data_IF_495166323855
#
_entry.id   IF_495166323855
#
_cell.length_a   1.000
_cell.length_b   1.000
_cell.length_c   1.000
_cell.angle_alpha   90.00
_cell.angle_beta   90.00
_cell.angle_gamma   90.00
#
_symmetry.space_group_name_H-M   'P 1'
#
loop_
_entity.id
_entity.type
_entity.pdbx_description
1 polymer ?
#
# COMPACT_ATOMS: atom_id res chain seq x y z
N UNK A 1 6.29 -7.47 -12.42
CA UNK A 1 6.99 -5.96 -11.90
C UNK A 1 5.84 -5.39 -10.49
N UNK A 2 6.18 -5.69 -9.01
CA UNK A 2 5.36 -5.32 -7.99
C UNK A 2 5.57 -3.58 -8.04
N UNK A 3 6.87 -3.29 -8.11
CA UNK A 3 7.18 -1.67 -8.04
C UNK A 3 6.27 -0.81 -9.27
N UNK A 4 5.01 -0.41 -8.77
CA UNK A 4 4.51 0.59 -10.14
C UNK A 4 5.27 1.97 -9.89
N UNK A 5 6.70 1.99 -10.73
CA UNK A 5 7.14 3.30 -10.55
C UNK A 5 6.34 4.21 -11.62
N UNK A 6 4.99 4.58 -11.39
CA UNK A 6 4.50 5.87 -12.14
C UNK A 6 5.39 6.42 -12.94
N UNK A 7 6.10 5.51 -13.88
CA UNK A 7 6.33 6.83 -15.31
C UNK A 7 5.23 7.25 -15.59
N UNK A 8 4.63 7.82 -15.23
CA UNK A 8 3.63 9.09 -15.44
C UNK A 8 3.75 9.46 -17.06
N UNK A 9 2.85 9.64 -17.96
CA UNK A 9 2.98 10.03 -19.24
C UNK A 9 2.00 11.42 -18.87
N UNK A 10 2.29 11.89 -18.02
CA UNK A 10 2.01 13.25 -17.84
C UNK A 10 2.88 13.86 -17.46
N UNK A 11 2.45 16.00 -18.42
CA UNK A 11 3.34 16.92 -18.33
C UNK A 11 4.14 17.06 -17.17
N UNK A 12 5.44 17.40 -17.66
CA UNK A 12 6.25 17.45 -16.97
C UNK A 12 6.36 18.32 -15.28
N UNK A 13 4.98 19.28 -15.47
CA UNK A 13 4.20 20.01 -14.70
C UNK A 13 3.21 19.22 -13.34
N UNK A 14 2.69 18.06 -13.43
CA UNK A 14 2.59 16.94 -13.04
C UNK A 14 3.84 15.98 -11.59
N UNK A 15 4.48 15.48 -12.32
CA UNK A 15 5.63 15.03 -12.02
C UNK A 15 6.66 16.47 -10.69
N UNK A 16 6.65 17.95 -11.71
CA UNK A 16 6.88 18.65 -10.50
C UNK A 16 5.54 18.80 -9.28
N UNK A 17 4.90 18.57 -9.30
CA UNK A 17 4.23 18.63 -8.19
C UNK A 17 3.88 17.46 -7.45
N UNK A 18 4.61 15.92 -7.57
CA UNK A 18 5.10 15.02 -6.83
C UNK A 18 6.33 15.86 -6.17
N UNK A 19 6.00 16.41 -5.10
CA UNK A 19 7.38 17.43 -4.52
C UNK A 19 8.12 16.52 -4.12
N UNK A 20 9.17 16.95 -3.27
CA UNK A 20 10.25 16.04 -2.67
C UNK A 20 10.07 14.59 -1.85
N UNK A 21 10.38 13.51 -2.54
CA UNK A 21 10.08 12.47 -1.52
C UNK A 21 10.46 12.16 -0.39
N UNK A 22 11.75 12.48 0.00
CA UNK A 22 12.58 12.67 1.24
C UNK A 22 11.71 12.82 2.77
N UNK A 23 11.63 11.70 3.32
CA UNK A 23 10.54 12.38 4.74
C UNK A 23 11.42 13.36 5.80
N UNK A 24 11.02 14.11 5.40
CA UNK A 24 11.54 15.31 6.32
C UNK A 24 12.07 15.14 7.92
N UNK A 25 12.80 14.49 8.53
CA UNK A 25 13.20 14.40 9.89
C UNK A 25 12.85 15.06 10.83
N UNK A 26 13.21 16.28 10.56
CA UNK A 26 12.55 17.63 11.09
C UNK A 26 11.41 18.82 11.00
N UNK A 27 10.59 18.07 10.03
CA UNK A 27 9.41 19.24 9.86
C UNK A 27 8.93 18.86 7.93
N UNK A 28 7.34 18.67 8.18
CA UNK A 28 6.49 18.32 7.17
C UNK A 28 6.51 19.50 6.04
N UNK A 29 6.61 18.98 5.10
CA UNK A 29 6.30 19.22 3.78
C UNK A 29 4.63 19.74 3.71
N UNK A 30 4.13 19.99 3.24
CA UNK A 30 2.07 19.82 3.20
C UNK A 30 2.33 18.65 2.69
N UNK A 31 1.46 17.22 2.50
CA UNK A 31 0.58 16.15 1.60
C UNK A 31 0.05 17.37 0.53
N UNK A 32 1.26 17.21 -0.58
CA UNK A 32 -0.12 18.05 -2.04
C UNK A 32 -0.46 17.26 -2.92
N UNK A 33 -1.99 17.28 -3.02
CA UNK A 33 -2.20 16.20 -3.78
C UNK A 33 -2.19 17.19 -5.04
N UNK A 34 -2.16 17.47 -6.29
CA UNK A 34 -2.17 18.37 -7.18
C UNK A 34 -4.09 17.98 -7.60
N UNK A 35 -4.57 19.63 -7.32
CA UNK A 35 -6.18 19.15 -7.61
C UNK A 35 -6.60 18.84 -8.97
N UNK A 36 -5.44 18.44 -9.85
CA UNK A 36 -5.66 18.04 -11.15
C UNK A 36 -5.44 16.67 -11.22
N UNK A 37 -4.65 16.17 -10.30
CA UNK A 37 -4.39 14.79 -10.45
C UNK A 37 -5.00 13.69 -10.87
N UNK A 38 -6.33 13.81 -10.39
CA UNK A 38 -7.96 12.87 -10.75
C UNK A 38 -7.81 13.16 -12.46
N UNK A 39 -8.00 14.60 -12.74
CA UNK A 39 -8.42 14.63 -14.18
C UNK A 39 -7.08 13.93 -14.95
N UNK A 40 -5.64 14.22 -14.65
CA UNK A 40 -5.09 13.86 -15.37
C UNK A 40 -4.83 12.19 -15.92
N UNK A 41 -5.28 11.48 -14.59
CA UNK A 41 -5.47 10.31 -14.55
C UNK A 41 -6.64 9.70 -15.24
N UNK A 42 -7.96 10.37 -15.41
CA UNK A 42 -9.18 9.65 -16.17
C UNK A 42 -8.86 8.66 -17.00
N UNK A 43 -8.19 8.68 -18.05
CA UNK A 43 -7.87 7.73 -19.13
C UNK A 43 -6.69 6.68 -18.32
N UNK A 44 -6.41 6.68 -17.41
CA UNK A 44 -5.50 5.68 -17.03
C UNK A 44 -5.80 4.65 -16.11
N UNK A 45 -5.68 3.12 -16.29
CA UNK A 45 -6.38 2.02 -15.73
C UNK A 45 -5.81 2.42 -14.30
N UNK A 46 -6.76 1.59 -13.27
CA UNK A 46 -6.84 1.81 -12.04
C UNK A 46 -6.14 0.48 -11.86
N UNK A 47 -4.77 0.40 -11.58
CA UNK A 47 -3.94 -1.35 -11.26
C UNK A 47 -4.30 -1.98 -10.47
N UNK A 48 -4.81 -3.06 -10.89
CA UNK A 48 -5.23 -4.08 -10.07
C UNK A 48 -7.00 -3.74 -9.32
N UNK A 49 -7.40 -2.95 -9.42
CA UNK A 49 -8.89 -2.55 -9.59
C UNK A 49 -9.76 -2.08 -10.82
N UNK A 50 -9.27 -1.90 -11.54
CA UNK A 50 -9.76 -1.74 -13.22
C UNK A 50 -11.07 -2.51 -13.52
N UNK A 51 -10.94 -3.87 -13.39
CA UNK A 51 -11.97 -4.50 -13.50
C UNK A 51 -13.13 -4.76 -12.55
N UNK A 52 -13.02 -4.75 -11.78
CA UNK A 52 -13.84 -3.90 -10.75
C UNK A 52 -14.89 -3.21 -10.40
N UNK A 53 -13.72 -1.67 -11.42
CA UNK A 53 -14.40 -0.58 -11.60
C UNK A 53 -15.62 -0.91 -12.68
N UNK A 54 -15.13 -1.60 -13.83
CA UNK A 54 -16.28 -1.97 -15.18
C UNK A 54 -16.93 -2.59 -14.67
N UNK A 55 -17.24 -3.25 -13.79
CA UNK A 55 -18.13 -4.20 -13.47
C UNK A 55 -18.90 -3.29 -12.36
N UNK A 56 -18.30 -2.50 -11.53
CA UNK A 56 -19.45 -1.80 -10.87
C UNK A 56 -20.22 -0.70 -11.56
N UNK A 57 -19.52 -0.39 -12.54
CA UNK A 57 -20.32 0.76 -13.43
C UNK A 57 -21.02 -0.01 -14.31
N UNK A 58 -20.67 -1.48 -15.16
CA UNK A 58 -21.71 -1.81 -16.41
C UNK A 58 -22.55 -2.46 -15.57
N UNK A 59 -22.10 -3.34 -14.80
CA UNK A 59 -23.30 -4.32 -14.06
C UNK A 59 -23.85 -3.54 -12.93
N UNK A 60 -23.51 -3.30 -12.17
CA UNK A 60 -24.28 -2.56 -11.27
C UNK A 60 -24.58 -1.35 -10.72
N UNK A 61 -24.40 -0.14 -11.78
CA UNK A 61 -25.09 0.36 -11.69
C UNK A 61 -24.27 1.96 -11.15
N UNK A 62 -22.82 1.76 -10.70
CA UNK A 62 -22.32 2.66 -10.19
C UNK A 62 -21.85 3.64 -11.03
N UNK A 63 -21.63 5.49 -10.38
CA UNK A 63 -21.16 6.28 -11.27
C UNK A 63 -19.59 7.00 -10.49
N UNK A 64 -18.93 6.69 -11.61
CA UNK A 64 -17.51 7.35 -11.11
C UNK A 64 -17.37 8.93 -11.17
N UNK A 65 -16.88 8.96 -10.22
CA UNK A 65 -17.22 10.56 -10.30
C UNK A 65 -15.61 11.49 -9.73
N UNK A 66 -14.94 12.47 -9.53
CA UNK A 66 -14.34 13.42 -8.94
C UNK A 66 -14.52 13.44 -7.33
N UNK A 67 -13.90 12.60 -6.52
CA UNK A 67 -14.02 12.80 -5.16
C UNK A 67 -13.84 14.22 -4.33
N UNK A 68 -13.32 15.32 -5.32
CA UNK A 68 -14.43 16.40 -4.75
C UNK A 68 -15.00 17.10 -5.78
N UNK A 69 -15.81 16.72 -6.55
CA UNK A 69 -16.76 17.51 -7.44
C UNK A 69 -17.54 16.54 -7.59
N UNK A 70 -18.22 15.09 -6.55
CA UNK A 70 -19.37 14.35 -7.08
C UNK A 70 -20.11 14.13 -8.34
N UNK A 71 -20.49 15.89 -8.75
CA UNK A 71 -21.25 15.94 -9.95
C UNK A 71 -20.48 16.04 -11.35
N UNK A 72 -19.29 16.02 -11.39
CA UNK A 72 -18.25 15.89 -12.45
C UNK A 72 -18.42 14.21 -12.28
N UNK A 73 -18.81 13.96 -13.39
CA UNK A 73 -18.63 12.64 -13.94
C UNK A 73 -18.46 12.08 -15.23
N UNK A 74 -17.39 13.05 -15.79
CA UNK A 74 -16.77 13.21 -17.25
C UNK A 74 -15.57 11.83 -16.74
N UNK A 75 -16.00 10.59 -16.91
CA UNK A 75 -15.30 9.73 -16.82
C UNK A 75 -15.35 8.90 -17.87
N UNK A 76 -14.21 7.94 -18.67
CA UNK A 76 -14.67 6.89 -19.86
C UNK A 76 -15.25 5.66 -19.48
N UNK A 77 -15.53 5.28 -18.00
CA UNK A 77 -16.07 4.00 -17.92
C UNK A 77 -17.60 4.20 -17.26
N UNK A 78 -18.06 5.72 -17.48
CA UNK A 78 -19.41 5.82 -17.54
C UNK A 78 -20.08 6.09 -18.62
N UNK A 79 -21.41 5.47 -19.09
CA UNK A 79 -21.93 5.85 -20.47
C UNK A 79 -21.92 7.12 -20.67
N UNK A 80 -22.10 7.42 -21.88
CA UNK A 80 -21.66 8.57 -22.62
C UNK A 80 -22.93 9.79 -21.98
N UNK A 81 -24.18 8.97 -22.40
CA UNK A 81 -25.19 9.80 -21.46
C UNK A 81 -25.66 9.77 -20.21
N UNK A 82 -24.84 9.67 -19.12
CA UNK A 82 -24.72 10.38 -17.50
C UNK A 82 -23.37 10.67 -17.53
N UNK A 83 -22.47 11.25 -18.60
CA UNK A 83 -21.26 11.39 -17.93
C UNK A 83 -21.55 13.55 -18.21
N UNK A 84 -23.00 13.76 -18.86
CA UNK A 84 -23.10 15.41 -18.56
C UNK A 84 -24.29 15.79 -17.50
N UNK A 85 -25.14 14.54 -17.11
CA UNK A 85 -25.77 14.64 -16.04
C UNK A 85 -25.11 15.20 -14.96
N UNK A 86 -25.69 16.24 -14.51
CA UNK A 86 -25.75 17.05 -13.10
C UNK A 86 -26.77 16.89 -11.99
N UNK A 87 -27.53 15.94 -12.35
CA UNK A 87 -28.66 16.09 -10.98
C UNK A 87 -28.32 14.79 -10.22
N UNK A 88 -27.93 13.65 -10.83
CA UNK A 88 -27.31 12.57 -10.27
C UNK A 88 -25.66 12.76 -9.50
N UNK A 89 -25.29 12.42 -8.07
CA UNK A 89 -23.98 12.66 -7.73
C UNK A 89 -23.45 10.77 -8.11
N UNK A 90 -22.70 11.12 -8.37
CA UNK A 90 -21.52 9.80 -8.29
C UNK A 90 -21.31 9.08 -6.80
N UNK A 91 -20.70 7.55 -6.98
CA UNK A 91 -21.30 6.87 -6.19
C UNK A 91 -19.99 5.56 -5.63
N UNK A 92 -18.86 6.31 -6.71
CA UNK A 92 -17.67 5.44 -6.92
C UNK A 92 -16.42 6.12 -6.90
N UNK A 93 -15.41 6.27 -6.38
CA UNK A 93 -14.35 7.00 -6.24
C UNK A 93 -13.16 6.71 -6.19
N UNK A 94 -11.87 6.82 -6.46
CA UNK A 94 -11.02 6.22 -7.01
C UNK A 94 -9.82 7.88 -6.12
N UNK A 95 -8.95 7.33 -5.07
CA UNK A 95 -8.40 8.01 -4.30
C UNK A 95 -6.38 7.71 -4.91
N UNK A 96 -6.34 8.56 -5.63
CA UNK A 96 -4.55 8.77 -6.04
C UNK A 96 -3.96 8.92 -4.61
N UNK A 97 -3.03 8.71 -4.19
CA UNK A 97 -1.90 9.11 -3.37
C UNK A 97 -0.65 8.56 -3.65
N UNK A 98 0.50 9.59 -3.23
CA UNK A 98 1.63 9.28 -3.46
C UNK A 98 1.97 7.97 -2.77
N UNK A 99 2.62 6.83 -3.04
CA UNK A 99 2.76 5.82 -2.28
C UNK A 99 4.20 5.58 -1.81
N UNK A 100 5.23 6.44 -2.17
CA UNK A 100 6.18 6.85 -1.62
C UNK A 100 6.53 7.06 -0.27
N UNK A 101 5.67 7.83 0.01
CA UNK A 101 5.48 8.44 1.37
C UNK A 101 5.29 7.23 2.64
N UNK A 102 4.78 8.12 3.58
CA UNK A 102 4.75 7.33 5.15
C UNK A 102 3.10 7.21 4.32
N UNK A 103 2.91 5.59 5.04
CA UNK A 103 1.80 5.23 5.90
C UNK A 103 0.51 6.16 6.78
N UNK A 104 0.95 6.88 7.53
CA UNK A 104 0.28 7.57 8.23
C UNK A 104 -0.25 8.80 7.14
N UNK A 105 0.63 9.24 6.41
CA UNK A 105 0.36 10.56 5.67
C UNK A 105 -0.33 9.80 4.35
N UNK A 106 -0.27 8.61 3.65
CA UNK A 106 -1.34 8.21 2.97
C UNK A 106 -2.86 8.08 3.78
N UNK A 107 -2.77 7.65 4.81
CA UNK A 107 -4.29 7.67 5.74
C UNK A 107 -4.73 9.19 6.02
N UNK A 108 -3.71 9.79 6.51
CA UNK A 108 -4.14 11.22 6.62
C UNK A 108 -5.39 12.21 5.26
N UNK A 109 -4.65 11.35 3.75
CA UNK A 109 -5.29 11.98 2.90
C UNK A 109 -6.25 10.75 2.65
N UNK A 110 -6.03 9.78 2.99
CA UNK A 110 -7.77 8.92 2.91
C UNK A 110 -8.59 9.37 3.45
N UNK A 111 -8.64 9.73 4.87
CA UNK A 111 -9.17 10.12 6.16
C UNK A 111 -9.90 11.74 5.49
N UNK A 112 -9.18 12.58 5.12
CA UNK A 112 -9.75 14.24 4.66
C UNK A 112 -10.52 13.69 3.37
N UNK A 113 -9.95 12.74 2.11
CA UNK A 113 -11.25 12.48 1.21
C UNK A 113 -12.35 11.73 1.77
N UNK A 114 -12.59 10.85 2.38
CA UNK A 114 -13.79 10.01 2.84
C UNK A 114 -14.49 11.23 3.76
N UNK A 115 -14.14 11.71 4.68
CA UNK A 115 -14.98 13.13 5.22
C UNK A 115 -15.76 14.24 3.69
N UNK A 116 -14.71 14.54 2.98
CA UNK A 116 -15.12 15.51 2.26
C UNK A 116 -16.24 14.88 1.36
N UNK A 117 -15.73 13.02 0.79
CA UNK A 117 -16.88 12.26 -0.02
C UNK A 117 -18.51 12.70 0.67
N UNK A 118 -18.48 12.36 1.87
CA UNK A 118 -18.89 11.81 3.03
C UNK A 118 -20.19 13.52 3.08
N UNK A 119 -18.95 14.08 3.17
CA UNK A 119 -20.07 16.00 3.00
C UNK A 119 -20.86 15.84 2.02
N UNK A 120 -19.97 15.58 1.03
CA UNK A 120 -20.70 16.52 -0.24
C UNK A 120 -21.86 15.46 -1.03
N UNK A 121 -22.03 14.00 -0.09
CA UNK A 121 -22.96 13.11 -0.77
C UNK A 121 -23.78 12.98 0.26
N UNK A 122 -23.53 13.37 1.12
CA UNK A 122 -24.58 12.59 2.30
C UNK A 122 -24.58 11.57 3.10
N UNK A 123 -23.21 10.97 2.86
CA UNK A 123 -23.12 9.93 2.64
C UNK A 123 -23.15 9.19 4.32
N UNK A 124 -23.59 8.40 5.37
CA UNK A 124 -23.64 8.28 6.42
C UNK A 124 -22.08 7.33 6.64
N UNK A 125 -21.82 6.63 5.68
CA UNK A 125 -20.65 5.92 5.55
C UNK A 125 -20.44 5.35 4.35
N UNK A 126 -18.82 5.29 3.93
CA UNK A 126 -18.43 4.14 2.59
C UNK A 126 -18.21 2.83 2.41
N UNK A 127 -17.89 2.30 1.46
CA UNK A 127 -17.38 1.12 1.61
C UNK A 127 -15.43 1.22 0.82
N UNK A 128 -14.89 0.64 1.66
CA UNK A 128 -13.53 0.94 1.19
C UNK A 128 -12.78 -0.26 0.99
N UNK A 129 -12.47 -0.45 -1.04
CA UNK A 129 -11.30 -1.78 -1.53
C UNK A 129 -10.06 -0.99 -1.55
N UNK A 130 -9.14 -1.37 -1.25
CA UNK A 130 -7.83 -1.26 -0.91
C UNK A 130 -7.05 -2.76 -1.81
N UNK A 131 -6.27 -2.08 -2.58
CA UNK A 131 -5.80 -3.74 -3.73
C UNK A 131 -3.82 -3.06 -3.08
N UNK A 132 -3.30 -4.18 -2.73
CA UNK A 132 -1.89 -4.31 -2.55
C UNK A 132 -1.87 -2.80 -1.53
N UNK A 133 -0.62 -2.17 -1.02
CA UNK A 133 -0.50 -1.18 0.02
C UNK A 133 -1.75 -0.38 0.25
N UNK A 134 -2.38 -0.10 -0.44
CA UNK A 134 -3.87 0.58 -0.26
C UNK A 134 -4.52 0.10 0.28
N UNK A 135 -4.65 -1.63 0.76
CA UNK A 135 -5.28 -2.19 1.92
C UNK A 135 -4.33 -2.16 3.18
N UNK A 136 -3.04 -2.27 3.07
CA UNK A 136 -2.79 -1.54 4.46
C UNK A 136 -2.95 0.19 4.86
N UNK A 137 -2.92 1.17 3.69
CA UNK A 137 -3.62 2.42 4.30
C UNK A 137 -5.09 2.31 4.98
N UNK A 138 -5.62 1.62 3.97
CA UNK A 138 -7.11 1.43 4.60
C UNK A 138 -7.42 1.14 5.87
N UNK A 139 -7.21 -0.04 6.20
CA UNK A 139 -6.56 -0.54 7.46
C UNK A 139 -6.38 0.25 8.37
N UNK A 140 -5.16 1.27 8.88
CA UNK A 140 -4.54 2.03 9.63
C UNK A 140 -5.22 3.29 9.09
N UNK A 141 -6.34 3.65 8.49
CA UNK A 141 -7.34 4.76 8.80
C UNK A 141 -8.30 3.90 9.13
N UNK A 142 -8.65 2.55 9.12
CA UNK A 142 -9.85 2.47 10.15
C UNK A 142 -9.83 2.44 11.42
N UNK A 143 -8.79 1.82 11.70
CA UNK A 143 -7.83 2.16 13.41
C UNK A 143 -7.63 3.51 14.00
N UNK A 144 -6.97 4.26 13.08
CA UNK A 144 -6.22 5.45 13.48
C UNK A 144 -6.98 6.90 12.78
N UNK A 145 -7.68 6.85 12.04
CA UNK A 145 -7.88 7.97 10.81
C UNK A 145 -6.58 8.07 10.14
N UNK A 146 -6.85 9.73 10.05
CA UNK A 146 -5.22 10.39 9.51
C UNK A 146 -4.33 10.92 10.43
N UNK A 147 -4.28 10.04 11.89
CA UNK A 147 -3.58 10.57 12.94
C UNK A 147 -2.12 9.86 12.70
N UNK A 148 -1.01 10.78 12.31
CA UNK A 148 0.45 10.05 12.54
C UNK A 148 0.72 9.58 14.02
N UNK A 149 0.14 8.16 14.53
CA UNK A 149 0.26 7.39 15.87
C UNK A 149 1.88 7.73 16.31
N UNK A 150 2.51 7.46 15.23
CA UNK A 150 3.65 6.69 15.55
C UNK A 150 4.92 8.21 15.86
N UNK A 151 4.29 9.13 15.44
CA UNK A 151 5.07 10.12 16.17
C UNK A 151 4.29 11.07 16.89
N UNK A 152 2.70 10.39 17.41
CA UNK A 152 1.34 11.49 18.47
C UNK A 152 1.30 12.74 17.65
N UNK A 153 1.01 12.54 16.56
CA UNK A 153 0.48 13.91 15.51
C UNK A 153 -0.39 13.84 14.29
N UNK A 154 -1.30 14.91 14.80
CA UNK A 154 -2.45 14.96 14.05
C UNK A 154 -2.10 15.02 12.49
N UNK A 155 -2.81 14.95 11.23
CA UNK A 155 -3.13 14.97 10.38
C UNK A 155 -2.81 16.53 9.72
N UNK A 156 -1.97 17.09 8.81
CA UNK A 156 -1.92 17.94 8.48
C UNK A 156 -2.50 18.71 7.40
N UNK A 157 -3.15 18.01 6.96
CA UNK A 157 -4.68 17.95 6.37
C UNK A 157 -6.01 17.89 7.06
N UNK A 158 -5.58 18.77 8.40
CA UNK A 158 -6.77 19.10 9.09
C UNK A 158 -7.44 20.50 8.41
N UNK A 159 -6.80 21.26 7.77
CA UNK A 159 -7.78 22.48 7.32
C UNK A 159 -8.55 22.38 6.10
N UNK A 160 -9.73 22.89 6.97
CA UNK A 160 -10.80 22.65 6.42
C UNK A 160 -11.50 21.72 6.46
N UNK A 161 -12.65 21.98 7.25
CA UNK A 161 -13.61 20.58 7.71
C UNK A 161 -12.95 20.43 9.38
N UNK A 162 -14.26 19.66 10.14
CA UNK A 162 -14.01 19.64 11.32
C UNK A 162 -12.52 18.70 11.47
N UNK A 163 -11.78 19.15 11.61
CA UNK A 163 -10.24 18.42 11.97
C UNK A 163 -10.53 17.49 12.75
N UNK A 164 -11.60 17.55 14.05
CA UNK A 164 -11.32 16.04 14.44
C UNK A 164 -12.21 14.60 13.78
N UNK A 165 -12.80 15.19 13.35
CA UNK A 165 -13.49 13.18 12.10
C UNK A 165 -11.91 13.09 11.56
N UNK A 166 -11.14 14.11 11.15
CA UNK A 166 -10.34 13.25 9.79
C UNK A 166 -9.21 12.64 10.91
N UNK A 167 -8.85 13.07 12.73
CA UNK A 167 -7.93 12.43 13.30
C UNK A 167 -7.96 11.54 14.14
N UNK A 168 -9.89 11.46 14.48
CA UNK A 168 -10.67 9.84 14.70
C UNK A 168 -10.53 8.49 13.91
N UNK A 169 -10.17 8.04 15.09
CA UNK A 169 -10.60 6.62 13.90
C UNK A 169 -11.63 6.22 12.88
N UNK A 170 -11.25 5.79 11.49
CA UNK A 170 -12.27 5.98 10.85
C UNK A 170 -13.09 4.56 10.53
N UNK A 171 -13.14 4.21 11.83
CA UNK A 171 -14.15 2.94 11.83
C UNK A 171 -15.80 3.20 11.44
N UNK A 172 -15.98 4.65 12.22
CA UNK A 172 -17.47 4.77 12.24
C UNK A 172 -18.19 5.69 10.99
N UNK A 173 -16.76 5.57 9.94
CA UNK A 173 -17.19 6.39 8.57
C UNK A 173 -17.35 5.71 7.40
N UNK A 174 -16.78 4.20 7.84
CA UNK A 174 -16.60 2.51 6.96
C UNK A 174 -18.16 1.68 7.46
N UNK A 175 -18.57 1.22 6.08
CA UNK A 175 -19.80 0.35 5.99
C UNK A 175 -19.23 -1.11 5.77
N UNK A 176 -17.99 -1.44 5.16
CA UNK A 176 -17.30 -2.47 5.09
C UNK A 176 -15.92 -1.93 4.47
N UNK A 177 -15.01 -3.03 4.41
CA UNK A 177 -13.47 -2.76 4.10
C UNK A 177 -13.04 -4.21 3.68
N UNK A 178 -13.14 -3.91 1.80
CA UNK A 178 -11.99 -5.17 1.33
C UNK A 178 -10.86 -4.82 0.90
N UNK A 179 -9.69 -5.63 1.37
CA UNK A 179 -8.11 -6.15 1.05
C UNK A 179 -7.94 -7.22 0.03
N UNK A 180 -7.17 -6.52 -0.96
CA UNK A 180 -6.69 -7.72 -1.89
C UNK A 180 -5.27 -7.56 -2.00
N UNK A 181 -4.78 -8.89 -1.90
CA UNK A 181 -3.05 -8.87 -1.94
C UNK A 181 -2.58 -7.93 -0.79
N UNK A 182 -3.17 -7.36 -0.13
CA UNK A 182 -2.34 -6.22 1.07
C UNK A 182 -1.47 -6.90 2.23
N UNK A 183 -0.01 -6.20 1.53
CA UNK A 183 1.57 -7.04 2.34
C UNK A 183 1.14 -6.46 3.90
N UNK A 184 0.12 -7.36 5.03
CA UNK A 184 -0.21 -6.76 6.37
C UNK A 184 0.76 -7.21 7.07
N UNK A 185 1.34 -8.06 6.68
CA UNK A 185 3.40 -8.59 7.98
C UNK A 185 3.75 -7.84 6.63
N UNK A 186 4.07 -7.23 6.01
CA UNK A 186 5.08 -7.17 4.51
C UNK A 186 5.42 -7.35 3.66
N UNK A 187 6.59 -7.58 2.99
CA UNK A 187 6.87 -8.25 1.88
C UNK A 187 8.32 -8.42 1.57
N UNK A 188 8.89 -9.45 1.29
CA UNK A 188 10.46 -9.68 1.34
C UNK A 188 10.79 -8.54 -0.78
N UNK A 189 10.03 -8.47 -1.45
CA UNK A 189 10.14 -7.55 -2.16
C UNK A 189 10.62 -6.29 -1.86
N UNK A 190 10.20 -5.31 -0.65
CA UNK A 190 10.38 -4.20 -0.10
C UNK A 190 11.78 -4.46 0.05
N UNK A 191 12.23 -5.32 1.28
CA UNK A 191 13.63 -5.90 0.97
C UNK A 191 14.19 -5.70 -0.05
N UNK A 192 14.08 -6.37 -1.25
CA UNK A 192 15.00 -6.85 -2.46
C UNK A 192 15.09 -5.28 -2.79
N UNK A 193 13.94 -4.54 -3.08
CA UNK A 193 14.33 -2.88 -3.42
C UNK A 193 15.31 -1.81 -2.73
N UNK A 194 15.55 -2.50 -1.40
CA UNK A 194 16.73 -1.72 -0.44
C UNK A 194 18.22 -2.23 -0.74
N UNK A 195 18.07 -3.52 -1.24
CA UNK A 195 19.21 -4.23 -1.56
C UNK A 195 19.53 -4.27 -2.70
N UNK A 196 18.91 -4.40 -3.82
CA UNK A 196 19.21 -4.68 -5.21
C UNK A 196 18.84 -3.55 -5.83
N UNK A 197 20.24 -3.21 -6.77
CA UNK A 197 19.35 -1.67 -8.04
C UNK A 197 18.60 -2.36 -8.97
N UNK A 198 17.55 -2.00 -9.11
CA UNK A 198 16.69 -1.54 -9.65
C UNK A 198 17.20 -1.60 -11.52
N UNK A 199 16.82 -2.25 -12.51
CA UNK A 199 17.23 -1.71 -14.02
C UNK A 199 15.92 -1.78 -14.32
N UNK A 200 15.78 -0.08 -14.37
CA UNK A 200 14.57 0.73 -15.46
C UNK A 200 15.25 0.63 -16.92
N UNK A 201 14.88 -0.56 -17.89
CA UNK A 201 14.78 -0.17 -19.30
C UNK A 201 16.19 -0.54 -19.81
N UNK A 202 16.63 -1.19 -18.60
CA UNK A 202 18.36 -2.16 -19.41
C UNK A 202 19.65 -1.18 -19.78
N UNK A 203 19.43 0.18 -19.35
CA UNK A 203 20.38 1.23 -19.86
C UNK A 203 21.02 2.05 -18.84
N UNK A 204 20.35 2.14 -17.62
CA UNK A 204 20.93 2.95 -16.67
C UNK A 204 20.26 2.17 -14.91
N UNK A 205 21.58 1.46 -14.55
CA UNK A 205 21.38 0.81 -13.34
C UNK A 205 22.29 1.40 -12.35
N UNK A 206 22.49 2.98 -12.12
CA UNK A 206 22.59 3.92 -11.11
C UNK A 206 21.17 4.65 -10.43
N UNK A 207 21.77 4.89 -8.99
CA UNK A 207 20.92 5.88 -7.92
C UNK A 207 19.31 5.03 -7.27
N UNK A 208 18.81 4.34 -8.01
CA UNK A 208 17.72 3.81 -7.72
C UNK A 208 17.15 3.44 -6.29
N UNK A 209 18.60 2.30 -5.86
CA UNK A 209 18.92 2.06 -4.37
C UNK A 209 18.52 2.91 -3.24
N UNK A 210 19.53 4.05 -3.88
CA UNK A 210 19.58 5.66 -3.05
C UNK A 210 18.19 6.47 -2.89
N UNK A 211 17.42 6.08 -4.05
CA UNK A 211 16.01 6.75 -4.18
C UNK A 211 15.36 6.21 -2.82
N UNK A 212 14.92 4.93 -3.28
CA UNK A 212 14.25 3.54 -2.55
C UNK A 212 15.13 4.04 -1.27
N UNK A 213 16.19 4.17 -0.41
CA UNK A 213 16.04 4.04 0.41
C UNK A 213 15.54 5.47 1.31
N UNK A 214 15.61 6.47 0.67
CA UNK A 214 14.61 7.92 0.85
C UNK A 214 13.31 7.41 1.38
N UNK A 215 12.29 6.45 0.54
CA UNK A 215 11.76 6.58 0.21
C UNK A 215 10.80 5.81 1.90
N UNK A 216 9.95 6.39 2.59
CA UNK A 216 9.23 5.72 3.82
C UNK A 216 8.50 4.08 3.83
N UNK A 217 8.20 4.09 2.69
CA UNK A 217 7.34 2.75 2.11
C UNK A 217 8.26 1.68 1.90
N UNK A 218 9.92 1.87 1.50
CA UNK A 218 10.20 0.92 1.03
C UNK A 218 10.66 0.06 3.05
N UNK A 219 10.68 1.04 3.78
CA UNK A 219 10.90 0.40 5.23
C UNK A 219 9.48 0.54 5.57
N UNK A 220 8.46 0.58 5.81
CA UNK A 220 7.19 0.18 6.22
C UNK A 220 6.64 -0.83 6.16
N UNK A 221 6.83 -1.67 4.66
CA UNK A 221 6.53 -2.92 4.13
C UNK A 221 7.79 -3.87 4.16
N UNK A 222 9.00 -3.97 4.76
CA UNK A 222 10.25 -4.49 5.49
C UNK A 222 8.96 -5.82 6.02
N UNK A 223 9.01 -7.15 5.56
CA UNK A 223 9.07 -8.78 6.27
C UNK A 223 9.27 -8.23 8.00
N UNK A 224 7.87 -8.41 8.38
CA UNK A 224 7.54 -7.72 9.72
C UNK A 224 8.03 -9.61 10.39
N UNK A 225 8.64 -9.68 11.28
CA UNK A 225 8.89 -11.08 12.58
C UNK A 225 8.53 -11.31 13.57
N UNK A 226 8.85 -12.38 14.22
CA UNK A 226 8.12 -13.03 15.43
C UNK A 226 8.48 -11.78 16.51
N UNK A 227 8.35 -11.73 17.62
CA UNK A 227 8.55 -11.06 19.03
C UNK A 227 9.76 -10.86 18.97
N UNK A 228 10.90 -11.11 19.00
CA UNK A 228 12.10 -10.75 18.98
C UNK A 228 12.58 -9.68 17.62
N UNK A 229 11.92 -9.79 16.96
CA UNK A 229 12.11 -8.96 15.94
C UNK A 229 12.67 -9.06 14.36
N UNK A 230 13.33 -10.50 14.68
CA UNK A 230 13.91 -10.83 13.99
C UNK A 230 13.23 -11.92 12.70
N UNK A 231 13.57 -11.95 11.63
CA UNK A 231 12.94 -12.44 10.21
C UNK A 231 13.85 -13.48 9.23
N UNK A 232 13.41 -14.74 8.99
CA UNK A 232 13.97 -15.46 8.65
C UNK A 232 14.33 -15.17 6.76
N UNK A 233 15.43 -14.11 6.78
CA UNK A 233 15.10 -13.75 5.29
C UNK A 233 15.97 -13.88 4.32
N UNK A 234 17.18 -14.70 4.62
CA UNK A 234 18.51 -15.09 3.78
C UNK A 234 18.79 -16.89 4.05
N UNK A 235 19.31 -17.14 3.02
CA UNK A 235 19.54 -18.41 2.95
C UNK A 235 21.09 -18.29 2.21
N UNK A 236 21.81 -18.67 3.15
CA UNK A 236 23.34 -19.64 2.88
C UNK A 236 23.04 -20.86 2.74
N UNK A 237 24.68 -21.06 2.91
CA UNK A 237 25.43 -22.29 2.43
C UNK A 237 25.05 -23.22 4.39
N UNK A 238 24.85 -22.74 5.11
CA UNK A 238 24.60 -23.42 6.66
C UNK A 238 23.15 -23.33 7.13
N UNK A 239 22.29 -22.89 5.75
CA UNK A 239 20.70 -23.17 6.16
C UNK A 239 20.05 -21.62 6.19
N UNK A 240 19.04 -21.30 6.80
CA UNK A 240 17.95 -20.03 6.88
C UNK A 240 18.24 -18.90 7.48
N UNK A 241 19.02 -18.32 7.69
CA UNK A 241 19.65 -17.07 8.70
C UNK A 241 18.16 -16.48 8.61
N UNK A 242 18.32 -15.90 10.68
CA UNK A 242 17.46 -14.76 11.00
C UNK A 242 18.46 -13.58 10.96
N UNK A 243 17.37 -12.59 10.56
CA UNK A 243 18.36 -11.00 10.44
C UNK A 243 17.55 -10.28 11.70
N UNK A 244 17.99 -9.48 12.59
CA UNK A 244 17.25 -9.01 13.28
C UNK A 244 17.14 -7.45 12.39
N UNK A 245 16.03 -7.33 11.59
CA UNK A 245 15.57 -6.71 10.79
C UNK A 245 15.31 -4.98 10.93
N UNK A 246 14.84 -4.92 12.18
CA UNK A 246 14.70 -3.52 12.49
C UNK A 246 16.14 -3.07 13.36
N UNK A 247 16.94 -3.87 13.73
CA UNK A 247 18.19 -3.17 14.48
C UNK A 247 19.27 -2.09 13.27
N UNK A 248 19.00 -0.64 13.63
CA UNK A 248 20.12 -0.16 12.81
C UNK A 248 21.40 -0.76 12.91
N UNK A 249 22.43 -1.05 13.70
CA UNK A 249 23.31 -2.01 13.74
C UNK A 249 23.36 -3.22 12.92
N UNK A 250 22.56 -4.09 13.05
CA UNK A 250 22.83 -4.91 11.56
C UNK A 250 22.93 -4.77 10.42
N UNK A 251 22.01 -3.39 9.87
CA UNK A 251 22.13 -3.08 8.43
C UNK A 251 23.65 -2.27 8.53
N UNK A 252 24.28 -1.66 9.06
CA UNK A 252 25.56 -0.81 9.01
C UNK A 252 26.58 -2.27 9.33
N UNK A 253 26.53 -2.96 9.90
CA UNK A 253 27.60 -3.98 10.35
C UNK A 253 27.63 -5.12 8.64
N UNK A 254 26.47 -5.18 8.43
CA UNK A 254 26.52 -6.08 6.77
C UNK A 254 26.83 -4.97 5.48
N UNK A 255 26.78 -3.68 5.96
CA UNK A 255 27.20 -2.63 4.42
C UNK A 255 25.71 -2.76 3.92
N UNK A 256 24.42 -2.72 4.39
CA UNK A 256 23.29 -2.71 3.84
C UNK A 256 22.93 -1.27 3.61
N UNK A 257 23.29 -0.35 4.54
CA UNK A 257 23.16 1.10 4.13
C UNK A 257 24.12 1.56 2.73
N UNK A 258 23.08 2.19 1.78
CA UNK A 258 23.85 2.85 0.73
C UNK A 258 24.67 4.07 0.80
N UNK A 259 26.08 4.44 0.11
CA UNK A 259 26.37 5.42 0.78
C UNK A 259 27.63 5.26 2.08
N UNK A 260 27.53 6.71 2.53
CA UNK A 260 28.72 6.47 3.87
C UNK A 260 27.55 5.94 5.37
N UNK A 261 27.77 5.11 6.11
CA UNK A 261 27.08 4.90 7.19
C UNK A 261 27.51 5.31 8.21
N UNK A 262 28.55 5.81 8.38
CA UNK A 262 28.78 6.96 9.38
C UNK A 262 28.18 8.44 9.16
N UNK A 263 27.59 8.62 8.08
CA UNK A 263 26.86 10.15 7.95
C UNK A 263 25.41 10.16 9.07
N UNK A 264 25.53 11.52 10.07
CA UNK A 264 24.74 11.41 11.02
C UNK A 264 23.16 11.88 10.40
N UNK A 265 23.14 12.21 8.83
CA UNK A 265 21.83 12.36 8.35
C UNK A 265 20.88 10.92 8.12
N UNK A 266 21.90 10.29 7.46
CA UNK A 266 21.62 8.60 6.73
C UNK A 266 21.66 7.81 8.04
N UNK A 267 22.32 8.14 8.90
CA UNK A 267 22.22 7.23 10.25
C UNK A 267 21.03 7.53 11.06
N UNK A 268 20.46 8.78 11.17
CA UNK A 268 19.05 9.15 12.02
C UNK A 268 18.18 8.70 10.77
N UNK A 269 18.35 8.74 9.26
CA UNK A 269 16.84 8.29 8.80
C UNK A 269 16.51 6.70 8.94
N UNK A 270 17.61 6.02 8.70
CA UNK A 270 17.81 4.97 8.99
C UNK A 270 17.10 4.53 10.36
N UNK A 271 17.68 4.70 11.81
CA UNK A 271 17.15 4.57 12.81
C UNK A 271 15.97 4.88 12.96
N UNK A 272 15.14 6.00 12.45
CA UNK A 272 14.05 6.83 12.15
C UNK A 272 12.68 5.73 11.44
N UNK A 273 13.54 5.46 10.25
CA UNK A 273 12.53 4.46 9.56
C UNK A 273 12.15 3.29 9.96
N UNK A 274 13.26 2.29 10.52
CA UNK A 274 13.28 0.88 11.47
C UNK A 274 12.20 1.01 12.36
N UNK A 275 12.38 2.22 13.33
CA UNK A 275 11.61 2.41 14.57
C UNK A 275 10.11 2.62 13.97
N UNK A 276 9.94 3.14 12.68
CA UNK A 276 8.40 3.54 12.14
C UNK A 276 8.01 2.60 11.99
N UNK A 277 8.79 1.66 11.09
CA UNK A 277 7.99 0.48 10.55
C UNK A 277 8.29 -0.68 11.75
N UNK A 278 9.32 -0.78 12.63
CA UNK A 278 8.79 -1.85 13.53
C UNK A 278 7.15 -1.35 14.68
N UNK A 279 6.98 -0.15 14.74
CA UNK A 279 6.04 0.51 15.72
C UNK A 279 4.85 0.03 14.53
N UNK A 280 4.80 0.23 13.31
CA UNK A 280 3.24 0.25 12.48
C UNK A 280 3.11 -0.91 12.66
N UNK A 281 4.25 -2.24 12.65
CA UNK A 281 3.76 -3.42 12.08
C UNK A 281 3.18 -4.45 14.01
N UNK A 282 3.88 -4.05 14.82
CA UNK A 282 3.44 -4.55 16.23
C UNK A 282 1.94 -3.61 16.50
N UNK A 283 1.27 -2.54 15.82
CA UNK A 283 0.32 -1.71 16.10
C UNK A 283 -0.80 -2.78 15.30
N UNK A 284 -0.32 -2.80 14.16
CA UNK A 284 -0.99 -3.22 12.95
C UNK A 284 -1.47 -4.71 13.03
N UNK A 285 -0.81 -5.52 13.96
CA UNK A 285 -0.81 -7.02 14.57
C UNK A 285 -1.39 -7.08 15.91
N UNK A 286 -1.67 -6.10 16.88
CA UNK A 286 -2.07 -5.43 17.74
C UNK A 286 -3.99 -6.11 17.32
N UNK A 287 -4.60 -6.68 18.26
CA UNK A 287 -6.29 -6.67 18.64
C UNK A 287 -6.80 -4.92 18.51
N UNK A 288 -8.10 -4.99 17.48
CA UNK A 288 -8.21 -3.63 17.76
C UNK A 288 -9.83 -3.25 17.44
N UNK A 289 -10.43 -2.82 18.76
CA UNK A 289 -11.93 -2.73 18.81
C UNK A 289 -12.36 -1.83 17.81
N UNK A 290 -11.42 -0.45 17.48
CA UNK A 290 -11.99 -0.09 16.00
C UNK A 290 -12.42 -0.13 14.91
N UNK A 291 -11.18 -1.65 14.99
CA UNK A 291 -11.14 -2.08 13.52
C UNK A 291 -11.97 -3.30 13.26
N UNK A 292 -12.43 -3.89 14.84
CA UNK A 292 -12.85 -5.06 14.36
C UNK A 292 -14.68 -4.35 14.49
N UNK A 293 -14.70 -3.43 14.89
CA UNK A 293 -16.18 -3.02 13.77
C UNK A 293 -16.84 -2.95 13.15
N UNK A 294 -16.28 -3.06 12.02
CA UNK A 294 -15.71 -2.72 10.60
C UNK A 294 -15.53 -4.22 9.71
N UNK A 295 -17.26 -4.68 9.06
CA UNK A 295 -17.00 -6.08 8.43
C UNK A 295 -16.11 -5.75 7.42
N UNK A 296 -14.89 -6.86 7.21
CA UNK A 296 -14.36 -6.92 6.44
C UNK A 296 -13.84 -7.94 5.43
N UNK A 297 -13.87 -8.20 4.47
CA UNK A 297 -12.67 -9.23 3.73
C UNK A 297 -11.65 -8.78 3.36
N UNK A 298 -10.68 -10.12 3.53
CA UNK A 298 -9.25 -9.92 3.48
C UNK A 298 -8.87 -11.11 2.18
N UNK A 299 -8.35 -10.44 1.37
CA UNK A 299 -7.91 -12.10 0.27
C UNK A 299 -6.61 -11.75 -0.01
N UNK A 300 -6.23 -13.62 0.16
CA UNK A 300 -4.93 -13.65 -0.36
C UNK A 300 -4.86 -14.68 -1.16
N UNK A 301 -3.37 -15.00 -1.84
CA UNK A 301 -3.85 -16.34 -3.04
C UNK A 301 -2.56 -16.99 -2.66
N UNK A 302 -2.55 -18.26 -3.23
CA UNK A 302 -1.68 -19.33 -2.52
C UNK A 302 -0.85 -19.77 -4.15
N UNK A 303 -0.96 -19.43 -5.31
CA UNK A 303 -0.58 -19.60 -6.68
C UNK A 303 0.40 -19.43 -7.28
N UNK A 304 1.32 -18.50 -6.72
CA UNK A 304 2.61 -18.05 -7.67
C UNK A 304 3.39 -18.38 -6.42
N UNK A 305 4.26 -18.65 -6.96
CA UNK A 305 5.75 -18.61 -6.05
C UNK A 305 6.37 -17.31 -5.56
N UNK A 306 6.32 -17.17 -4.69
CA UNK A 306 6.45 -15.92 -4.16
C UNK A 306 7.56 -15.52 -3.30
N UNK A 307 8.21 -14.30 -3.17
CA UNK A 307 9.86 -14.07 -2.90
C UNK A 307 9.36 -14.10 -1.48
N UNK A 308 9.88 -14.38 -0.28
CA UNK A 308 9.52 -14.97 0.80
C UNK A 308 11.34 -14.28 1.56
N UNK A 309 12.27 -14.87 0.96
CA UNK A 309 14.14 -14.85 1.52
C UNK A 309 15.09 -14.48 0.25
N UNK A 310 16.00 -14.25 0.36
CA UNK A 310 17.14 -14.18 -0.40
C UNK A 310 18.50 -15.03 -0.36
N UNK A 311 18.82 -15.07 -1.35
CA UNK A 311 20.20 -16.16 -1.42
C UNK A 311 21.01 -15.18 -0.88
N UNK A 312 21.81 -15.52 0.13
CA UNK A 312 23.32 -15.21 0.59
C UNK A 312 24.47 -15.61 0.51
N UNK A 313 25.48 -15.43 -0.24
CA UNK A 313 26.52 -15.93 -1.09
C UNK A 313 27.44 -15.10 -0.90
N UNK A 314 28.76 -15.65 -0.33
CA UNK A 314 30.28 -14.42 -0.51
C UNK A 314 29.48 -13.02 -0.07
N UNK A 315 28.20 -12.77 0.71
CA UNK A 315 28.54 -11.18 1.22
C UNK A 315 27.24 -10.86 0.57
N UNK A 316 27.13 -11.51 -1.05
CA UNK A 316 25.91 -10.56 -1.81
C UNK A 316 24.71 -11.34 -1.50
N UNK A 317 23.52 -10.66 -1.43
CA UNK A 317 22.11 -10.54 -1.32
C UNK A 317 21.56 -10.69 -2.39
N UNK A 318 21.17 -11.56 -3.20
CA UNK A 318 20.21 -11.85 -4.18
C UNK A 318 19.00 -12.76 -3.70
N UNK A 319 18.03 -12.00 -4.78
CA UNK A 319 16.85 -12.65 -4.80
C UNK A 319 16.28 -13.63 -6.46
N UNK A 320 15.70 -14.34 -6.70
CA UNK A 320 15.49 -15.35 -7.46
C UNK A 320 14.28 -14.44 -8.02
N UNK A 321 14.73 -14.24 -9.92
CA UNK A 321 13.60 -14.30 -10.48
C UNK A 321 12.76 -15.34 -10.82
N UNK A 322 11.43 -15.50 -11.08
CA UNK A 322 10.55 -16.28 -11.85
C UNK A 322 11.00 -17.56 -13.06
N UNK A 323 11.61 -16.21 -13.04
CA UNK A 323 12.56 -17.36 -14.95
C UNK A 323 13.84 -18.08 -14.21
N UNK A 324 14.15 -17.97 -13.19
CA UNK A 324 15.05 -18.53 -12.44
C UNK A 324 14.29 -20.17 -11.54
N UNK A 325 13.50 -20.47 -12.16
CA UNK A 325 12.71 -21.85 -11.24
C UNK A 325 13.20 -23.05 -11.44
N UNK A 326 14.50 -22.94 -12.23
CA UNK A 326 14.88 -24.42 -12.65
C UNK A 326 15.99 -24.17 -11.35
N UNK A 327 16.34 -22.99 -10.76
CA UNK A 327 17.50 -22.81 -9.90
C UNK A 327 17.44 -23.55 -8.52
N UNK A 328 18.01 -24.76 -8.10
CA UNK A 328 17.67 -25.45 -6.95
C UNK A 328 17.61 -24.51 -5.41
N UNK A 329 17.74 -23.63 -5.12
CA UNK A 329 16.99 -22.67 -4.22
C UNK A 329 16.31 -22.03 -4.73
N UNK A 330 15.48 -21.81 -5.65
CA UNK A 330 14.08 -21.15 -6.15
C UNK A 330 13.04 -21.73 -4.95
N UNK A 331 12.68 -22.93 -4.72
CA UNK A 331 11.99 -23.15 -3.61
C UNK A 331 12.06 -23.11 -2.40
N UNK A 332 13.53 -22.75 -2.16
CA UNK A 332 13.70 -22.41 -0.24
C UNK A 332 12.93 -20.96 -0.01
N UNK A 333 13.56 -20.02 -1.31
CA UNK A 333 13.62 -19.02 -0.77
C UNK A 333 11.94 -18.47 -1.29
N UNK A 334 11.06 -18.81 -1.69
CA UNK A 334 9.61 -18.88 -2.71
C UNK A 334 8.51 -19.23 -1.34
N UNK A 335 7.69 -18.60 -1.18
CA UNK A 335 6.59 -19.71 -0.81
C UNK A 335 5.19 -19.42 -1.54
N UNK A 336 3.99 -19.79 -0.86
CA UNK A 336 2.83 -19.52 -2.24
C UNK A 336 2.22 -18.23 -1.41
N UNK A 337 1.99 -18.03 -2.49
CA UNK A 337 1.32 -15.96 -2.33
C UNK A 337 0.75 -15.97 -4.33
N UNK A 338 1.13 -14.85 -4.15
CA UNK A 338 0.33 -14.05 -5.75
C UNK A 338 1.77 -13.38 -6.05
N UNK A 339 2.97 -13.93 -6.29
CA UNK A 339 3.86 -13.57 -6.76
C UNK A 339 4.52 -12.05 -6.36
N UNK A 340 3.94 -11.24 -5.38
CA UNK A 340 4.55 -10.27 -4.83
C UNK A 340 4.68 -10.26 -3.56
N UNK A 341 3.57 -10.17 -3.00
CA UNK A 341 2.91 -10.94 -1.36
C UNK A 341 2.71 -12.35 -1.06
N UNK A 342 3.14 -13.08 -0.17
CA UNK A 342 3.00 -14.28 0.24
C UNK A 342 1.48 -14.31 1.13
N UNK A 343 1.06 -15.71 0.74
CA UNK A 343 -0.47 -15.81 1.73
C UNK A 343 -0.36 -15.44 2.78
N UNK A 344 0.39 -15.88 3.90
CA UNK A 344 0.74 -15.34 5.27
C UNK A 344 0.40 -13.69 5.33
N UNK A 345 1.35 -13.22 4.48
CA UNK A 345 1.51 -11.78 4.63
C UNK A 345 0.37 -11.13 4.16
N UNK A 346 -0.48 -11.82 3.83
CA UNK A 346 -1.59 -11.08 2.81
C UNK A 346 -3.05 -11.06 3.46
N UNK A 347 -3.31 -12.86 4.53
CA UNK A 347 -4.23 -13.04 5.35
C UNK A 347 -3.22 -13.04 7.15
N UNK A 348 -2.19 -12.35 7.31
CA UNK A 348 -1.77 -12.39 8.44
C UNK A 348 -2.20 -11.19 9.10
N UNK A 349 -3.38 -11.07 9.62
CA UNK A 349 -4.21 -9.79 10.29
C UNK A 349 -5.00 -10.55 11.52
N UNK A 350 -4.99 -10.08 12.45
CA UNK A 350 -5.24 -10.61 13.87
C UNK A 350 -7.13 -10.91 13.54
N UNK A 351 -7.36 -12.00 14.17
CA UNK A 351 -8.36 -12.47 14.71
C UNK A 351 -9.47 -11.70 15.00
N UNK A 352 -11.22 -11.63 14.14
CA UNK A 352 -11.91 -11.03 14.42
C UNK A 352 -13.27 -11.50 14.12
N UNK A 353 -14.33 -11.15 15.07
CA UNK A 353 -16.14 -11.87 14.18
C UNK A 353 -15.86 -11.34 13.40
N UNK A 354 -15.84 -9.74 12.70
CA UNK A 354 -16.13 -9.56 11.60
C UNK A 354 -15.54 -9.91 10.48
N UNK A 355 -14.35 -10.09 10.44
CA UNK A 355 -13.60 -10.68 9.55
C UNK A 355 -13.73 -12.20 9.07
N UNK A 356 -13.77 -11.55 7.48
CA UNK A 356 -13.43 -13.03 6.54
C UNK A 356 -11.97 -12.61 5.84
N UNK A 357 -11.55 -13.90 5.86
CA UNK A 357 -10.49 -14.29 4.99
C UNK A 357 -11.30 -15.27 3.77
N UNK A 358 -10.17 -14.99 2.55
CA UNK A 358 -10.63 -15.66 1.21
C UNK A 358 -9.24 -15.98 0.39
N UNK A 359 -8.91 -17.17 0.06
CA UNK A 359 -8.12 -17.35 -0.51
C UNK A 359 -8.60 -17.62 -1.59
N UNK A 360 -7.50 -17.21 -2.77
CA UNK A 360 -7.95 -16.95 -4.40
C UNK A 360 -6.77 -17.41 -5.21
N UNK A 361 -6.57 -17.86 -6.42
CA UNK A 361 -5.50 -18.38 -7.35
C UNK A 361 -5.18 -17.33 -8.60
N UNK A 362 -5.02 -17.01 -7.69
CA UNK A 362 -4.56 -15.41 -8.90
C UNK A 362 -2.94 -14.60 -8.90
N UNK A 363 -2.71 -13.73 -9.81
CA UNK A 363 -1.25 -12.92 -9.56
C UNK A 363 -1.75 -11.65 -8.58
N UNK A 364 -0.77 -10.97 -8.43
CA UNK A 364 -0.92 -9.69 -7.40
C UNK A 364 -1.85 -8.63 -7.85
N UNK A 365 -1.99 -8.56 -9.66
CA UNK A 365 -2.66 -7.84 -10.18
C UNK A 365 -4.35 -8.36 -10.62
N UNK A 366 -4.31 -9.08 -10.36
CA UNK A 366 -5.17 -10.21 -10.98
C UNK A 366 -6.40 -10.73 -10.27
N UNK A 367 -6.56 -10.41 -8.69
CA UNK A 367 -7.50 -10.57 -7.95
C UNK A 367 -8.78 -9.92 -8.15
N UNK A 368 -9.18 -9.30 -9.18
CA UNK A 368 -10.65 -8.48 -9.47
C UNK A 368 -10.79 -8.94 -10.86
N UNK A 369 -10.13 -10.17 -11.75
CA UNK A 369 -10.24 -10.66 -12.42
C UNK A 369 -11.12 -12.43 -12.36
N UNK A 370 -10.84 -12.73 -10.72
CA UNK A 370 -11.49 -14.22 -10.70
C UNK A 370 -13.33 -13.37 -10.16
N UNK A 371 -14.46 -14.02 -10.98
CA UNK A 371 -15.52 -13.75 -10.92
C UNK A 371 -15.82 -13.95 -9.51
N UNK A 372 -15.98 -15.02 -8.61
CA UNK A 372 -16.31 -15.17 -7.21
C UNK A 372 -15.50 -13.99 -6.33
N UNK A 373 -14.76 -13.31 -6.49
CA UNK A 373 -14.24 -11.94 -5.99
C UNK A 373 -14.81 -10.89 -6.21
N UNK A 374 -14.97 -10.64 -7.47
CA UNK A 374 -16.05 -9.61 -7.71
C UNK A 374 -17.29 -9.29 -7.36
N UNK A 375 -18.03 -11.00 -7.39
CA UNK A 375 -19.40 -11.12 -6.93
C UNK A 375 -19.03 -10.50 -5.21
N UNK A 376 -18.64 -11.73 -4.66
CA UNK A 376 -18.41 -11.51 -3.13
C UNK A 376 -18.25 -9.70 -3.09
N UNK A 377 -17.86 -9.09 -3.59
CA UNK A 377 -16.89 -7.56 -3.58
C UNK A 377 -18.60 -6.77 -3.73
N UNK A 378 -19.17 -7.38 -4.71
CA UNK A 378 -20.85 -6.39 -5.35
C UNK A 378 -21.44 -6.68 -4.32
N UNK A 379 -21.54 -8.24 -3.78
CA UNK A 379 -22.69 -8.04 -2.65
C UNK A 379 -22.17 -7.76 -1.10
N UNK A 380 -21.04 -7.30 -1.26
CA UNK A 380 -20.90 -6.52 0.02
C UNK A 380 -21.23 -5.11 0.18
N UNK A 381 -21.18 -4.64 -1.33
CA UNK A 381 -21.37 -2.83 -1.41
C UNK A 381 -22.91 -2.54 -1.52
N UNK A 382 -23.49 -3.85 -1.51
CA UNK A 382 -25.16 -3.76 -1.98
C UNK A 382 -25.45 -3.49 -0.65
N UNK A 383 -25.29 -3.89 1.05
CA UNK A 383 -25.17 -3.75 2.33
C UNK A 383 -25.75 -2.62 2.61
#
# INVERSE_FOLDING_TARGET
>A
MPFSVLALRTDAEALANLGDPRFPTGGSRPLTIPTRLDRALRHTEVRGLQGLIDRLVHDEGYLRGDPEQPLDKDYPENPESVRSDRTRLASLFVVYYDWRRDIAESACLLANRVARIRARTGASRVYVVGHSLGGVVARYYARYGGRDVMRDRDCPLASGGPAALINAPGAPAIGGLVTLGAPHQGSAQAFRGLMQDFNLFGVLSVGLRDAVFTMPIAWQLLPFGEADGSVPLLIGANGTERVPLYEPQSWIQRGWVPGDPHDPERRKFLETMLARAKRLHQWLQEPSATEDAVPRIVLGSACRPTPARAVAEDGKVAFLSRSESDNPMFGRVTVPGDGVVSLDSALGIPASPTLTTMNVCTGHSAYVNEPSVTDRIARLLQR
#
